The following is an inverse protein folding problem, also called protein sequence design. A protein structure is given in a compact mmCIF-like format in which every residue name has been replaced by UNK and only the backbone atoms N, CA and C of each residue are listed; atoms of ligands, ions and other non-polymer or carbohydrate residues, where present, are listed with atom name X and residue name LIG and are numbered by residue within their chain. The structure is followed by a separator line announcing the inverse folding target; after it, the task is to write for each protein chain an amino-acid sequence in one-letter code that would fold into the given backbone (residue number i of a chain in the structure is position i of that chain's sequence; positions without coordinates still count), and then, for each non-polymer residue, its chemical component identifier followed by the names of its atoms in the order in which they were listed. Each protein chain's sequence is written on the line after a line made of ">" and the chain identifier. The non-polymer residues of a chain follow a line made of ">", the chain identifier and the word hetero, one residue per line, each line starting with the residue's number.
data_IF_729549605950
#
_entry.id   IF_729549605950
#
_cell.length_a   1.000
_cell.length_b   1.000
_cell.length_c   1.000
_cell.angle_alpha   90.00
_cell.angle_beta   90.00
_cell.angle_gamma   90.00
#
_symmetry.space_group_name_H-M   'P 1'
#
loop_
_entity.id
_entity.type
_entity.pdbx_description
1 polymer ?
#
# COMPACT_ATOMS: atom_id res chain seq x y z
N UNK A 1 -45.93 3.28 -19.28
CA UNK A 1 -45.11 2.67 -20.24
C UNK A 1 -43.93 2.64 -19.70
N UNK A 2 -43.67 1.06 -19.64
CA UNK A 2 -42.40 0.50 -19.43
C UNK A 2 -41.66 0.77 -20.86
N UNK A 3 -40.43 1.20 -20.66
CA UNK A 3 -39.42 1.52 -21.46
C UNK A 3 -38.22 0.35 -21.05
N UNK A 4 -38.10 -0.54 -22.09
CA UNK A 4 -36.86 -1.45 -21.55
C UNK A 4 -35.63 -1.15 -22.47
N UNK A 5 -34.15 -1.48 -21.50
CA UNK A 5 -33.06 -1.45 -21.91
C UNK A 5 -32.09 -2.52 -21.59
N UNK A 6 -31.41 -3.23 -22.85
CA UNK A 6 -30.88 -4.21 -22.06
C UNK A 6 -29.08 -3.75 -21.87
N UNK A 7 -28.75 -4.33 -21.46
CA UNK A 7 -27.48 -4.44 -20.82
C UNK A 7 -26.22 -4.59 -21.64
N UNK A 8 -26.86 -5.29 -22.94
CA UNK A 8 -25.57 -5.36 -24.41
C UNK A 8 -25.60 -4.40 -24.95
N UNK A 9 -27.00 -3.77 -24.87
CA UNK A 9 -27.16 -2.39 -25.94
C UNK A 9 -25.89 -1.62 -25.36
N UNK A 10 -25.54 -1.39 -24.05
CA UNK A 10 -24.16 -0.48 -23.80
C UNK A 10 -23.19 -1.14 -24.26
N UNK A 11 -23.05 -2.51 -23.86
CA UNK A 11 -22.17 -3.47 -24.48
C UNK A 11 -21.47 -3.19 -26.14
N UNK A 12 -22.68 -2.60 -27.01
CA UNK A 12 -22.91 -2.22 -28.03
C UNK A 12 -22.24 -0.89 -28.09
N UNK A 13 -22.35 -0.35 -27.66
CA UNK A 13 -21.98 1.20 -27.13
C UNK A 13 -23.42 2.28 -28.37
N UNK A 14 -24.35 1.31 -28.53
CA UNK A 14 -25.72 2.00 -29.20
C UNK A 14 -26.94 2.54 -27.90
N UNK A 15 -26.49 2.40 -27.00
CA UNK A 15 -27.86 2.09 -25.98
C UNK A 15 -28.14 3.60 -25.99
N UNK A 16 -27.35 4.62 -25.71
CA UNK A 16 -28.29 5.68 -26.14
C UNK A 16 -28.84 6.45 -27.12
N UNK A 17 -28.56 6.00 -28.19
CA UNK A 17 -29.00 6.33 -29.33
C UNK A 17 -30.57 4.80 -29.44
N UNK A 18 -30.83 4.08 -29.05
CA UNK A 18 -32.13 3.61 -28.69
C UNK A 18 -32.95 4.02 -28.10
N UNK A 19 -32.29 4.02 -27.14
CA UNK A 19 -33.51 5.03 -25.90
C UNK A 19 -33.41 6.22 -26.19
N UNK A 20 -32.93 6.82 -26.66
CA UNK A 20 -33.08 8.25 -27.52
C UNK A 20 -34.64 8.06 -28.49
N UNK A 21 -34.59 7.04 -29.10
CA UNK A 21 -35.31 6.38 -30.41
C UNK A 21 -36.83 5.84 -29.38
N UNK A 22 -36.33 5.30 -28.68
CA UNK A 22 -37.33 4.17 -27.68
C UNK A 22 -38.48 5.60 -26.86
N UNK A 23 -37.89 6.66 -26.27
CA UNK A 23 -38.21 7.51 -25.77
C UNK A 23 -39.36 8.79 -27.04
N UNK A 24 -39.00 9.03 -27.99
CA UNK A 24 -39.56 9.74 -29.32
C UNK A 24 -40.22 9.10 -29.12
N UNK A 25 -40.53 7.69 -29.59
CA UNK A 25 -42.10 6.63 -30.08
C UNK A 25 -42.78 6.64 -28.88
N UNK A 26 -42.36 7.20 -27.91
CA UNK A 26 -43.36 6.97 -26.74
C UNK A 26 -43.73 8.43 -26.36
N UNK A 27 -43.65 9.38 -27.50
CA UNK A 27 -43.66 10.74 -26.62
C UNK A 27 -43.55 11.37 -26.01
N UNK A 28 -42.08 11.06 -25.59
CA UNK A 28 -42.03 11.67 -23.75
C UNK A 28 -40.70 13.19 -24.21
N UNK A 29 -41.42 13.78 -24.45
CA UNK A 29 -40.56 14.90 -24.01
C UNK A 29 -38.68 14.91 -22.67
N UNK A 30 -37.86 14.98 -23.54
CA UNK A 30 -36.39 15.06 -22.98
C UNK A 30 -35.87 16.12 -23.54
N UNK A 31 -34.66 16.95 -22.14
CA UNK A 31 -33.95 17.94 -22.63
C UNK A 31 -32.49 17.33 -21.81
N UNK A 32 -32.10 17.49 -23.03
CA UNK A 32 -30.50 17.53 -23.18
C UNK A 32 -30.02 18.73 -21.61
N UNK A 33 -29.42 17.99 -20.29
CA UNK A 33 -29.55 18.89 -19.67
C UNK A 33 -27.31 19.15 -19.38
N UNK A 34 -27.05 20.08 -19.60
CA UNK A 34 -25.53 20.11 -20.02
C UNK A 34 -25.06 19.91 -18.17
N UNK A 35 -23.61 18.82 -18.23
CA UNK A 35 -23.52 18.57 -17.59
C UNK A 35 -23.20 19.07 -16.15
N UNK A 36 -22.79 20.66 -16.26
CA UNK A 36 -22.83 21.09 -15.60
C UNK A 36 -24.25 21.48 -14.07
N UNK A 37 -25.11 21.39 -14.69
CA UNK A 37 -26.30 21.32 -14.19
C UNK A 37 -26.78 20.79 -13.34
N UNK A 38 -26.06 19.11 -13.66
CA UNK A 38 -26.61 18.20 -13.12
C UNK A 38 -25.66 18.05 -11.95
N UNK A 39 -24.09 18.40 -12.09
CA UNK A 39 -23.25 18.65 -11.05
C UNK A 39 -22.85 19.61 -10.11
N UNK A 40 -24.30 20.54 -10.08
CA UNK A 40 -23.61 21.41 -8.82
C UNK A 40 -24.51 21.16 -7.59
N UNK A 41 -25.47 20.13 -7.61
CA UNK A 41 -25.93 19.72 -6.41
C UNK A 41 -26.02 18.71 -5.51
N UNK A 42 -25.09 17.62 -6.08
CA UNK A 42 -24.93 16.41 -5.67
C UNK A 42 -23.31 16.21 -4.85
N UNK A 43 -23.07 15.93 -3.79
CA UNK A 43 -21.87 15.52 -3.27
C UNK A 43 -21.43 14.05 -3.98
N UNK A 44 -22.17 13.18 -4.43
CA UNK A 44 -21.83 11.77 -5.12
C UNK A 44 -20.81 12.12 -6.29
N UNK A 45 -21.25 13.41 -6.95
CA UNK A 45 -20.89 13.29 -8.42
C UNK A 45 -19.41 14.50 -8.09
N UNK A 46 -18.98 15.15 -7.13
CA UNK A 46 -18.02 15.92 -6.67
C UNK A 46 -16.98 14.37 -6.44
N UNK A 47 -17.23 13.33 -5.78
CA UNK A 47 -16.24 12.23 -5.46
C UNK A 47 -16.02 11.69 -7.01
N UNK A 48 -17.16 11.25 -7.75
CA UNK A 48 -16.73 10.76 -8.95
C UNK A 48 -15.48 11.27 -9.85
N UNK A 49 -16.25 12.94 -10.20
CA UNK A 49 -15.23 13.78 -10.82
C UNK A 49 -13.67 13.87 -10.02
N UNK A 50 -13.85 14.18 -9.08
CA UNK A 50 -12.23 13.72 -8.16
C UNK A 50 -11.18 12.60 -7.73
N UNK A 51 -12.47 11.10 -8.02
CA UNK A 51 -12.00 10.02 -8.96
C UNK A 51 -11.08 10.22 -10.10
N UNK A 52 -11.92 10.92 -11.10
CA UNK A 52 -11.45 10.69 -12.99
C UNK A 52 -10.66 11.88 -12.97
N UNK A 53 -10.68 12.43 -12.28
CA UNK A 53 -9.23 13.64 -12.13
C UNK A 53 -8.23 12.78 -11.65
N UNK A 54 -8.14 12.33 -10.00
CA UNK A 54 -7.25 11.40 -10.13
C UNK A 54 -6.56 10.15 -11.18
N UNK A 55 -7.10 9.68 -11.57
CA UNK A 55 -7.09 8.34 -12.56
C UNK A 55 -6.59 9.30 -13.77
N UNK A 56 -6.82 10.50 -14.38
CA UNK A 56 -6.43 10.90 -15.43
C UNK A 56 -4.94 11.59 -15.36
N UNK A 57 -4.70 11.82 -14.13
CA UNK A 57 -3.20 12.14 -13.45
C UNK A 57 -2.59 11.29 -13.58
N UNK A 58 -3.25 10.69 -12.82
CA UNK A 58 -1.79 8.99 -12.70
C UNK A 58 -1.62 8.56 -14.13
N UNK A 59 -2.88 8.29 -15.25
CA UNK A 59 -2.38 7.92 -16.50
C UNK A 59 -1.35 8.86 -17.06
N UNK A 60 -1.25 10.25 -17.23
CA UNK A 60 -0.79 11.12 -17.66
C UNK A 60 0.36 11.31 -17.20
N UNK A 61 0.73 10.93 -15.89
CA UNK A 61 2.01 10.45 -15.18
C UNK A 61 2.81 9.81 -15.65
N UNK A 62 2.30 8.72 -15.88
CA UNK A 62 2.71 7.04 -16.19
C UNK A 62 3.05 7.30 -17.53
N UNK A 63 1.89 7.95 -18.43
CA UNK A 63 2.83 7.97 -19.64
C UNK A 63 3.41 8.76 -20.08
N UNK A 64 3.64 10.00 -19.45
CA UNK A 64 5.07 10.91 -19.40
C UNK A 64 6.28 10.10 -18.93
N UNK A 65 6.10 9.36 -17.58
CA UNK A 65 7.55 8.48 -17.10
C UNK A 65 7.63 7.90 -18.10
N UNK A 66 7.35 6.48 -19.16
CA UNK A 66 7.14 5.94 -20.02
C UNK A 66 7.65 6.56 -21.43
N UNK A 67 7.47 7.63 -21.14
CA UNK A 67 7.85 8.81 -22.42
C UNK A 67 6.98 8.42 -23.24
N UNK A 68 5.76 7.68 -23.07
CA UNK A 68 4.59 7.30 -24.55
C UNK A 68 3.85 8.75 -24.80
N UNK A 69 3.89 9.34 -26.22
CA UNK A 69 3.17 10.41 -26.54
C UNK A 69 1.91 9.57 -26.72
N UNK A 70 0.98 10.76 -27.09
CA UNK A 70 -0.71 11.11 -26.89
C UNK A 70 -0.89 9.80 -28.30
N UNK A 71 -0.38 9.72 -29.08
CA UNK A 71 -0.92 8.74 -30.69
C UNK A 71 -0.40 7.13 -30.36
N UNK A 72 1.10 7.26 -29.11
CA UNK A 72 1.64 5.80 -29.19
C UNK A 72 1.08 5.42 -27.85
N UNK A 73 -0.17 6.27 -26.93
CA UNK A 73 -1.01 5.98 -25.89
C UNK A 73 -2.41 5.46 -26.76
N UNK A 74 -3.10 5.73 -27.55
CA UNK A 74 -4.25 5.53 -28.27
C UNK A 74 -3.81 4.00 -28.85
N UNK A 75 -2.94 4.11 -29.52
CA UNK A 75 -2.33 3.11 -30.40
C UNK A 75 -2.67 1.72 -29.63
N UNK A 76 -1.47 1.72 -28.47
CA UNK A 76 -1.52 0.62 -27.55
C UNK A 76 -2.86 0.29 -27.07
N UNK A 77 -3.62 1.39 -26.75
CA UNK A 77 -5.16 1.04 -25.95
C UNK A 77 -5.79 0.35 -27.11
N UNK A 78 -5.74 0.50 -28.44
CA UNK A 78 -7.25 -0.02 -29.31
C UNK A 78 -7.36 -1.82 -29.27
N UNK A 79 -6.22 -2.68 -28.32
CA UNK A 79 -7.08 -4.19 -28.16
C UNK A 79 -8.08 -4.21 -27.12
N UNK A 80 -8.35 -2.81 -26.20
CA UNK A 80 -9.16 -3.17 -25.34
C UNK A 80 -10.06 -2.12 -25.50
N UNK A 81 -11.49 -1.90 -25.68
CA UNK A 81 -12.26 -0.67 -25.43
C UNK A 81 -12.24 -0.09 -24.33
N UNK A 82 -12.24 -0.16 -23.22
CA UNK A 82 -12.51 0.03 -22.39
C UNK A 82 -11.04 1.11 -21.80
N UNK A 83 -9.91 0.60 -22.30
CA UNK A 83 -8.81 1.14 -22.37
C UNK A 83 -8.28 2.20 -23.78
N UNK A 84 -8.88 2.12 -24.77
CA UNK A 84 -8.96 3.18 -25.77
C UNK A 84 -9.99 4.15 -25.39
N UNK A 85 -11.43 3.80 -24.77
CA UNK A 85 -11.94 4.81 -24.75
C UNK A 85 -11.71 5.54 -23.56
N UNK A 86 -11.43 4.89 -22.22
CA UNK A 86 -10.63 6.16 -21.42
C UNK A 86 -9.10 6.59 -21.30
N UNK A 87 -8.84 6.08 -22.89
CA UNK A 87 -7.39 7.12 -23.15
C UNK A 87 -8.20 8.19 -24.33
N UNK A 88 -8.95 8.25 -24.95
CA UNK A 88 -9.59 9.12 -25.77
C UNK A 88 -10.19 10.15 -24.95
N UNK A 89 -10.69 10.19 -23.57
CA UNK A 89 -11.15 11.41 -22.79
C UNK A 89 -9.95 11.83 -22.51
N UNK A 90 -8.85 10.93 -21.96
CA UNK A 90 -7.77 11.77 -21.47
C UNK A 90 -6.66 12.53 -21.78
N UNK A 91 -6.55 11.69 -23.24
CA UNK A 91 -5.84 12.90 -24.07
C UNK A 91 -5.98 14.08 -24.80
N UNK A 92 -7.30 14.55 -24.92
CA UNK A 92 -7.42 16.10 -24.64
C UNK A 92 -6.89 16.92 -23.19
N UNK A 93 -7.10 16.45 -22.39
CA UNK A 93 -6.91 16.90 -21.06
C UNK A 93 -5.68 16.95 -20.56
N UNK A 94 -4.81 15.42 -21.08
CA UNK A 94 -3.25 16.06 -21.31
C UNK A 94 -2.56 16.74 -21.99
N UNK A 95 -3.42 17.07 -23.44
CA UNK A 95 -2.83 18.13 -24.44
C UNK A 95 -3.19 19.34 -23.43
N UNK A 96 -4.64 19.81 -23.23
CA UNK A 96 -4.30 21.05 -22.40
C UNK A 96 -3.55 21.12 -21.17
N UNK A 97 -3.33 20.33 -21.10
CA UNK A 97 -2.47 20.28 -19.15
C UNK A 97 -0.77 20.63 -20.17
N UNK A 98 -0.13 20.05 -21.04
CA UNK A 98 1.43 20.04 -21.33
C UNK A 98 1.14 21.57 -22.50
N UNK A 99 -0.20 21.73 -22.92
CA UNK A 99 -0.07 23.58 -23.58
C UNK A 99 0.03 24.58 -22.28
N UNK A 100 -0.80 24.11 -21.27
CA UNK A 100 -1.02 25.26 -19.92
C UNK A 100 0.39 25.46 -19.20
N UNK A 101 1.26 23.93 -19.56
CA UNK A 101 2.61 23.95 -18.99
C UNK A 101 3.63 24.70 -19.88
N UNK A 102 3.54 24.96 -20.72
CA UNK A 102 4.38 25.15 -22.04
C UNK A 102 4.05 26.78 -22.02
N UNK A 103 2.95 27.42 -22.21
CA UNK A 103 2.48 28.45 -21.67
C UNK A 103 2.82 29.29 -20.27
N UNK A 104 2.97 28.78 -19.48
CA UNK A 104 3.09 29.48 -18.02
C UNK A 104 5.01 29.01 -17.64
N UNK A 105 5.15 28.30 -19.21
CA UNK A 105 6.97 28.50 -18.75
C UNK A 105 7.35 27.47 -17.71
N UNK A 106 6.26 26.56 -16.99
CA UNK A 106 6.24 25.57 -16.09
C UNK A 106 6.67 24.23 -16.21
N UNK A 107 6.90 23.48 -15.60
CA UNK A 107 7.19 21.73 -15.64
C UNK A 107 6.77 21.08 -14.75
N UNK A 108 6.38 19.68 -14.77
CA UNK A 108 6.41 19.30 -13.94
C UNK A 108 7.44 17.94 -13.43
N UNK A 109 7.16 17.23 -12.45
CA UNK A 109 8.41 16.25 -11.85
C UNK A 109 8.99 15.25 -13.13
N UNK A 110 7.65 14.72 -14.16
CA UNK A 110 8.08 13.87 -15.23
C UNK A 110 8.93 14.80 -16.24
N UNK A 111 8.62 15.66 -16.43
CA UNK A 111 8.99 16.68 -17.50
C UNK A 111 10.56 17.35 -16.97
N UNK A 112 10.98 17.23 -15.86
CA UNK A 112 12.11 17.71 -15.68
C UNK A 112 13.03 16.46 -15.66
N UNK A 113 12.44 14.98 -15.53
CA UNK A 113 13.81 13.99 -15.75
C UNK A 113 13.85 13.95 -17.58
N UNK A 114 12.29 13.89 -18.01
CA UNK A 114 12.79 13.83 -19.83
C UNK A 114 13.90 14.61 -20.51
N UNK A 115 13.57 16.35 -19.61
CA UNK A 115 14.60 17.29 -20.15
C UNK A 115 15.48 16.74 -19.87
N UNK A 116 15.80 16.37 -18.44
CA UNK A 116 17.60 16.51 -18.28
C UNK A 116 17.97 15.05 -19.27
N UNK A 117 17.30 14.08 -19.59
CA UNK A 117 17.72 13.09 -20.10
C UNK A 117 17.81 13.67 -21.65
N UNK A 118 17.34 14.50 -22.33
CA UNK A 118 17.45 15.07 -23.39
C UNK A 118 18.72 15.97 -23.51
N UNK A 119 18.68 16.96 -22.43
CA UNK A 119 19.80 17.85 -22.24
C UNK A 119 21.48 17.21 -22.49
N UNK A 120 21.43 16.18 -22.18
CA UNK A 120 22.28 15.18 -21.53
C UNK A 120 22.50 14.53 -22.75
N UNK A 121 21.13 13.73 -23.58
CA UNK A 121 21.61 12.71 -24.81
C UNK A 121 22.10 14.30 -26.23
N UNK A 122 21.37 15.58 -25.99
CA UNK A 122 21.83 16.47 -26.72
C UNK A 122 23.52 17.27 -26.73
N UNK A 123 24.11 16.28 -25.84
CA UNK A 123 25.36 17.15 -25.25
C UNK A 123 25.41 18.37 -24.61
N UNK A 124 24.32 18.96 -24.46
CA UNK A 124 23.87 19.93 -23.67
C UNK A 124 24.72 20.25 -22.50
N UNK A 125 24.63 19.26 -21.59
CA UNK A 125 25.10 18.87 -20.37
C UNK A 125 26.18 17.52 -20.80
N UNK A 126 27.52 17.46 -20.16
CA UNK A 126 28.33 16.87 -19.61
C UNK A 126 28.84 16.25 -18.18
N UNK A 127 28.47 15.20 -18.00
CA UNK A 127 28.75 15.15 -16.50
C UNK A 127 30.34 14.53 -16.35
N UNK A 128 30.99 14.80 -15.23
CA UNK A 128 32.20 14.83 -15.10
C UNK A 128 32.24 13.41 -13.51
N UNK A 129 31.39 12.99 -13.27
CA UNK A 129 30.70 12.27 -12.06
C UNK A 129 31.65 10.99 -12.34
N UNK A 130 32.46 10.42 -11.52
CA UNK A 130 33.20 9.43 -11.25
C UNK A 130 32.55 8.34 -9.90
N UNK A 131 31.41 8.62 -9.19
CA UNK A 131 30.45 7.72 -8.62
C UNK A 131 29.35 7.91 -9.09
N UNK A 132 27.77 7.36 -9.26
CA UNK A 132 27.02 7.91 -9.04
C UNK A 132 26.30 6.92 -8.03
N UNK A 133 25.52 7.28 -6.61
CA UNK A 133 25.04 6.53 -5.62
C UNK A 133 23.20 6.51 -5.58
N UNK A 134 22.94 5.55 -5.58
CA UNK A 134 21.17 5.61 -6.08
C UNK A 134 20.39 4.84 -4.63
N UNK A 135 20.24 5.54 -3.57
CA UNK A 135 19.35 4.86 -2.67
C UNK A 135 18.38 4.89 -3.14
N UNK A 136 17.09 4.13 -2.51
CA UNK A 136 15.61 3.16 -2.59
C UNK A 136 15.84 2.69 -3.94
N UNK A 137 16.80 2.12 -4.24
CA UNK A 137 16.83 1.35 -6.06
C UNK A 137 15.44 0.91 -6.29
N UNK A 138 14.96 0.18 -5.49
CA UNK A 138 13.53 -0.85 -5.84
C UNK A 138 12.66 0.30 -6.27
N UNK A 139 12.39 1.49 -6.20
CA UNK A 139 11.50 2.41 -6.16
C UNK A 139 11.97 3.33 -7.81
N UNK A 140 12.72 3.14 -8.25
CA UNK A 140 13.23 3.62 -9.64
C UNK A 140 11.77 3.36 -10.82
N UNK A 141 11.68 4.75 -11.06
CA UNK A 141 11.06 4.56 -12.47
C UNK A 141 11.60 4.40 -13.84
N UNK A 142 11.11 4.48 -14.97
CA UNK A 142 11.41 4.10 -16.19
C UNK A 142 12.32 5.63 -16.39
N UNK A 143 11.80 6.32 -15.96
CA UNK A 143 11.82 8.03 -16.34
C UNK A 143 13.37 8.11 -15.77
N UNK A 144 13.37 7.65 -14.49
CA UNK A 144 14.52 7.62 -13.37
C UNK A 144 16.12 6.67 -14.36
N UNK A 145 15.60 5.88 -14.73
CA UNK A 145 16.43 4.69 -15.44
C UNK A 145 17.22 5.09 -16.73
N UNK A 146 16.04 5.67 -17.51
CA UNK A 146 16.63 6.26 -18.58
C UNK A 146 17.40 7.27 -18.56
N UNK A 147 17.26 8.37 -17.55
CA UNK A 147 18.20 9.30 -17.10
C UNK A 147 19.44 8.87 -16.55
N UNK A 148 19.96 8.08 -16.27
CA UNK A 148 20.93 7.37 -15.28
C UNK A 148 21.46 6.55 -16.37
N UNK A 149 20.81 5.89 -17.53
CA UNK A 149 21.78 5.34 -18.77
C UNK A 149 22.09 6.63 -19.80
N UNK A 150 21.23 7.58 -19.80
CA UNK A 150 21.92 8.48 -20.67
C UNK A 150 22.95 9.21 -19.87
N UNK A 151 23.37 9.45 -18.49
CA UNK A 151 24.19 9.96 -17.72
C UNK A 151 25.78 9.01 -18.03
N UNK A 152 25.27 7.18 -17.91
CA UNK A 152 26.36 6.34 -18.43
C UNK A 152 26.52 6.61 -20.02
N UNK A 153 26.28 6.56 -20.91
CA UNK A 153 26.44 6.98 -22.30
C UNK A 153 27.19 8.37 -22.35
N UNK A 154 26.90 9.52 -21.74
CA UNK A 154 28.10 10.20 -22.13
C UNK A 154 28.83 10.32 -21.44
N UNK A 155 28.96 10.09 -20.42
CA UNK A 155 30.31 9.59 -19.33
C UNK A 155 30.58 8.39 -18.68
N UNK A 156 31.66 7.39 -18.45
CA UNK A 156 31.69 6.69 -17.31
C UNK A 156 32.43 6.49 -16.11
N UNK A 157 31.61 6.51 -15.51
CA UNK A 157 31.48 6.35 -13.92
C UNK A 157 30.65 5.16 -13.22
N UNK A 158 31.10 5.15 -11.96
CA UNK A 158 30.73 3.75 -11.09
C UNK A 158 29.60 3.69 -10.27
N UNK A 159 28.64 2.72 -11.02
CA UNK A 159 27.42 3.18 -10.23
C UNK A 159 27.25 2.30 -9.28
N UNK A 160 26.52 3.00 -8.42
CA UNK A 160 26.47 2.12 -6.83
C UNK A 160 24.94 1.95 -6.32
N UNK A 161 24.36 1.05 -6.27
CA UNK A 161 22.58 0.95 -5.96
C UNK A 161 22.55 0.56 -4.79
N UNK A 162 21.57 0.86 -3.52
CA UNK A 162 20.96 0.33 -2.85
C UNK A 162 19.76 -0.09 -2.83
N UNK A 163 19.23 -1.12 -2.74
CA UNK A 163 17.85 -0.74 -2.39
C UNK A 163 17.37 -2.69 -1.94
N UNK A 164 15.99 -2.63 -1.37
CA UNK A 164 15.23 -3.83 -1.11
C UNK A 164 13.98 -4.41 -1.62
N UNK A 165 13.99 -5.23 -2.97
CA UNK A 165 12.99 -5.45 -3.95
C UNK A 165 11.55 -5.54 -2.74
N UNK A 166 11.96 -5.95 -1.51
CA UNK A 166 10.49 -6.54 -0.85
C UNK A 166 9.62 -5.53 0.18
N UNK A 167 10.37 -4.11 -0.52
CA UNK A 167 10.04 -3.10 -0.08
C UNK A 167 9.44 -2.22 -1.55
N UNK A 168 9.45 -2.68 -2.35
CA UNK A 168 9.07 -2.17 -3.45
C UNK A 168 6.89 -1.93 -3.82
N UNK A 169 6.83 -0.93 -3.07
CA UNK A 169 5.81 -0.54 -3.50
C UNK A 169 5.29 0.75 -3.76
N UNK A 170 5.52 1.16 -4.87
CA UNK A 170 4.91 2.48 -5.73
C UNK A 170 5.11 2.16 -7.04
N UNK A 171 4.52 1.19 -7.37
CA UNK A 171 4.62 0.65 -8.79
C UNK A 171 3.55 1.26 -9.34
N UNK A 172 2.29 1.73 -8.61
CA UNK A 172 1.28 2.89 -8.71
C UNK A 172 1.56 4.07 -9.43
N UNK A 173 2.82 4.51 -9.03
CA UNK A 173 3.15 5.68 -9.55
C UNK A 173 4.04 5.67 -10.71
N UNK A 174 4.63 4.41 -11.32
CA UNK A 174 5.30 3.69 -12.49
C UNK A 174 6.94 3.26 -11.83
N UNK A 175 6.89 2.88 -10.58
CA UNK A 175 8.14 2.23 -9.97
C UNK A 175 8.16 0.86 -10.65
N UNK A 176 9.20 0.07 -11.15
CA UNK A 176 9.56 -0.64 -11.67
C UNK A 176 10.39 -1.66 -11.04
N UNK A 177 10.16 -2.66 -10.41
CA UNK A 177 11.01 -3.52 -9.83
C UNK A 177 12.00 -4.36 -10.23
N UNK A 178 11.70 -4.82 -12.01
CA UNK A 178 12.49 -5.61 -12.42
C UNK A 178 13.72 -4.74 -12.74
N UNK A 179 14.23 -3.15 -12.59
CA UNK A 179 15.18 -2.80 -12.47
C UNK A 179 16.25 -3.22 -11.19
N UNK A 180 15.88 -3.66 -10.45
CA UNK A 180 16.68 -4.22 -8.93
C UNK A 180 16.90 -5.42 -9.55
N UNK A 181 15.78 -6.34 -9.33
CA UNK A 181 15.71 -7.59 -9.62
C UNK A 181 16.67 -7.96 -10.87
N UNK A 182 16.71 -7.77 -11.97
CA UNK A 182 17.21 -8.09 -12.87
C UNK A 182 18.62 -7.34 -13.28
N UNK A 183 18.85 -6.78 -12.47
CA UNK A 183 20.03 -5.55 -12.29
C UNK A 183 21.11 -5.59 -13.44
N UNK A 184 21.49 -6.90 -13.41
CA UNK A 184 22.64 -7.42 -14.33
C UNK A 184 22.40 -7.38 -15.83
N UNK A 185 20.73 -7.35 -16.28
CA UNK A 185 20.38 -7.65 -17.36
C UNK A 185 20.19 -6.23 -18.01
N UNK A 186 19.97 -4.78 -17.04
CA UNK A 186 20.02 -3.41 -17.47
C UNK A 186 21.11 -3.12 -17.52
N UNK A 187 22.53 -3.12 -16.58
CA UNK A 187 23.32 -2.85 -16.09
C UNK A 187 25.06 -3.62 -16.66
N UNK A 188 24.76 -4.94 -16.95
CA UNK A 188 25.70 -5.22 -17.35
C UNK A 188 26.34 -6.24 -16.06
N UNK A 189 27.62 -6.91 -16.59
CA UNK A 189 28.19 -7.24 -15.37
C UNK A 189 28.70 -6.42 -13.91
N UNK A 190 27.85 -7.12 -12.58
CA UNK A 190 27.94 -6.27 -11.46
C UNK A 190 28.38 -7.10 -10.46
N UNK A 191 28.95 -6.63 -8.95
CA UNK A 191 29.05 -7.40 -8.04
C UNK A 191 27.50 -7.12 -6.87
N UNK A 192 27.26 -7.95 -6.24
CA UNK A 192 26.35 -7.64 -6.10
C UNK A 192 26.62 -8.20 -4.18
N UNK A 193 26.45 -7.52 -3.25
CA UNK A 193 26.38 -7.63 -1.86
C UNK A 193 25.32 -7.53 -1.39
N UNK A 194 24.74 -8.30 0.15
CA UNK A 194 23.69 -8.30 0.81
C UNK A 194 23.85 -8.08 2.15
N UNK A 195 23.30 -7.48 2.28
CA UNK A 195 23.10 -6.89 4.32
C UNK A 195 22.02 -7.62 4.37
N UNK A 196 22.18 -8.80 5.54
CA UNK A 196 21.46 -9.55 6.08
C UNK A 196 21.25 -9.39 7.31
N UNK A 197 22.06 -8.61 7.72
CA UNK A 197 21.65 -8.46 9.44
C UNK A 197 21.41 -7.10 9.92
N UNK A 198 20.19 -7.31 10.40
CA UNK A 198 19.17 -6.44 10.74
C UNK A 198 19.40 -6.27 12.54
N UNK A 199 19.65 -4.80 13.16
CA UNK A 199 19.14 -4.48 14.81
C UNK A 199 18.14 -3.89 14.96
N UNK A 200 17.22 -3.91 14.10
CA UNK A 200 15.68 -3.29 14.33
C UNK A 200 14.48 -4.23 14.69
N UNK A 201 14.07 -5.17 14.24
CA UNK A 201 13.10 -5.76 15.06
C UNK A 201 13.96 -7.90 15.45
N UNK A 202 13.11 -8.57 15.79
CA UNK A 202 13.59 -9.98 16.70
C UNK A 202 13.28 -10.58 15.95
N UNK A 203 13.99 -12.13 15.51
CA UNK A 203 14.16 -13.02 15.11
C UNK A 203 12.85 -13.32 14.26
N UNK A 204 11.68 -13.55 15.95
CA UNK A 204 10.52 -14.00 15.10
C UNK A 204 9.51 -13.24 14.17
N UNK A 205 9.86 -11.78 14.09
CA UNK A 205 9.33 -10.89 13.22
C UNK A 205 10.03 -11.08 11.31
N UNK A 206 11.38 -11.19 11.88
CA UNK A 206 11.81 -11.71 10.36
C UNK A 206 11.50 -12.99 9.75
N UNK A 207 11.31 -14.22 10.52
CA UNK A 207 10.61 -15.47 10.19
C UNK A 207 9.56 -14.99 9.44
N UNK A 208 8.51 -14.46 10.52
CA UNK A 208 7.25 -14.04 9.89
C UNK A 208 6.92 -13.61 8.71
N UNK A 209 7.58 -12.07 8.52
CA UNK A 209 7.66 -11.94 7.61
C UNK A 209 8.26 -11.85 6.11
N UNK A 210 9.45 -12.48 6.55
CA UNK A 210 10.36 -13.21 5.38
C UNK A 210 9.82 -14.03 4.55
N UNK A 211 9.16 -15.05 5.43
CA UNK A 211 8.52 -16.12 4.93
C UNK A 211 7.31 -15.96 4.11
N UNK A 212 6.32 -15.09 4.88
CA UNK A 212 5.18 -14.38 3.97
C UNK A 212 5.84 -13.59 2.55
N UNK A 213 6.62 -12.91 2.42
CA UNK A 213 6.91 -12.18 1.29
C UNK A 213 7.66 -13.19 0.18
N UNK A 214 8.47 -14.14 0.88
CA UNK A 214 8.84 -14.91 -0.10
C UNK A 214 8.18 -15.76 -0.94
N UNK A 215 6.88 -16.41 -0.64
CA UNK A 215 5.96 -16.87 -1.40
C UNK A 215 6.32 -16.60 -2.65
N UNK A 216 6.23 -15.54 -3.21
CA UNK A 216 6.52 -14.65 -4.30
C UNK A 216 7.78 -14.99 -4.83
N UNK A 217 7.95 -16.12 -5.64
CA UNK A 217 8.97 -16.51 -6.26
C UNK A 217 10.05 -15.76 -6.91
N UNK A 218 9.20 -14.74 -7.22
CA UNK A 218 10.19 -14.03 -7.76
C UNK A 218 11.07 -12.88 -7.06
N UNK A 219 10.68 -12.83 -5.81
CA UNK A 219 11.63 -11.75 -5.12
C UNK A 219 12.54 -12.88 -4.86
N UNK A 220 13.99 -11.55 -4.33
CA UNK A 220 15.26 -12.17 -3.41
C UNK A 220 15.52 -12.64 -2.87
N UNK A 221 15.70 -13.58 -2.80
CA UNK A 221 16.20 -14.62 -1.70
C UNK A 221 16.79 -14.21 -0.79
N UNK A 222 16.88 -13.89 0.66
CA UNK A 222 17.35 -13.35 1.42
C UNK A 222 17.60 -14.11 2.73
N UNK A 223 18.59 -14.51 3.75
CA UNK A 223 18.83 -14.55 4.88
C UNK A 223 19.14 -13.83 5.95
N UNK A 224 18.00 -13.40 6.19
CA UNK A 224 18.00 -11.97 7.45
C UNK A 224 18.44 -12.58 9.31
N UNK A 225 18.97 -12.34 9.52
CA UNK A 225 19.29 -12.29 11.01
C UNK A 225 19.22 -11.39 12.02
N UNK A 226 19.04 -11.46 13.03
CA UNK A 226 18.38 -10.44 14.04
C UNK A 226 19.61 -10.64 14.95
N UNK A 227 20.10 -9.03 15.35
CA UNK A 227 21.21 -9.01 16.52
C UNK A 227 20.09 -8.73 17.59
N UNK A 228 18.89 -8.64 17.76
CA UNK A 228 17.92 -8.63 18.81
C UNK A 228 17.85 -9.60 19.44
N UNK A 229 18.25 -10.29 20.25
CA UNK A 229 18.26 -11.20 21.21
C UNK A 229 16.70 -11.75 21.99
N UNK A 230 16.04 -10.91 21.40
CA UNK A 230 14.20 -11.19 21.87
C UNK A 230 13.79 -12.03 21.58
N UNK A 231 13.23 -12.90 21.71
CA UNK A 231 12.56 -13.96 21.25
C UNK A 231 11.09 -14.23 21.95
N UNK A 232 10.24 -13.14 21.69
CA UNK A 232 9.16 -12.77 21.98
C UNK A 232 8.22 -13.30 20.76
N UNK A 233 6.97 -13.33 20.92
CA UNK A 233 6.25 -13.65 19.37
C UNK A 233 5.95 -11.77 19.10
N UNK A 234 6.50 -12.14 17.67
CA UNK A 234 6.46 -10.57 17.45
C UNK A 234 5.23 -9.85 16.50
N UNK A 235 4.04 -10.99 16.22
CA UNK A 235 3.37 -11.12 15.49
C UNK A 235 1.71 -11.71 15.74
N UNK A 236 0.83 -10.65 16.24
CA UNK A 236 -0.45 -11.80 16.77
C UNK A 236 -1.79 -10.89 16.25
N UNK A 237 -2.48 -11.84 16.61
CA UNK A 237 -3.95 -11.44 16.10
C UNK A 237 -4.77 -11.20 17.03
N UNK A 238 -5.67 -9.60 16.78
CA UNK A 238 -6.62 -9.52 17.75
C UNK A 238 -7.96 -9.47 16.75
N UNK A 239 -8.25 -10.81 17.06
CA UNK A 239 -9.66 -11.11 16.41
C UNK A 239 -11.49 -10.91 17.45
N UNK A 240 -12.08 -10.05 16.84
CA UNK A 240 -13.38 -9.90 17.29
C UNK A 240 -14.67 -10.12 16.38
N UNK A 241 -15.60 -10.33 16.79
CA UNK A 241 -17.03 -11.42 16.01
C UNK A 241 -17.52 -10.25 14.95
N UNK A 242 -17.00 -8.83 15.40
CA UNK A 242 -17.46 -7.57 14.20
C UNK A 242 -15.95 -6.83 14.55
N UNK A 243 -16.17 -6.01 13.16
CA UNK A 243 -15.34 -4.86 13.15
C UNK A 243 -15.28 -3.96 14.55
N UNK A 244 -16.23 -3.56 15.24
CA UNK A 244 -16.64 -2.86 16.71
C UNK A 244 -15.80 -3.41 17.66
N UNK A 245 -16.03 -4.50 17.75
CA UNK A 245 -14.95 -5.85 18.95
C UNK A 245 -13.69 -5.70 18.66
N UNK A 246 -13.28 -6.14 17.14
CA UNK A 246 -12.07 -5.67 17.22
C UNK A 246 -11.15 -4.61 17.28
N UNK A 247 -12.27 -3.30 17.07
CA UNK A 247 -11.52 -2.33 17.60
C UNK A 247 -11.25 -2.30 19.29
N UNK A 248 -12.80 -2.18 19.77
CA UNK A 248 -12.56 -2.45 21.34
C UNK A 248 -11.44 -2.99 21.86
N UNK A 249 -11.41 -4.33 21.39
CA UNK A 249 -10.10 -5.15 21.76
C UNK A 249 -8.71 -5.03 21.52
N UNK A 250 -8.48 -4.27 20.59
CA UNK A 250 -7.48 -3.33 19.74
C UNK A 250 -6.87 -1.80 21.18
N UNK A 251 -8.16 -1.71 21.48
CA UNK A 251 -8.25 -0.19 22.15
C UNK A 251 -7.93 -0.93 24.13
N UNK A 252 -8.34 -1.84 24.08
CA UNK A 252 -7.89 -2.45 25.12
C UNK A 252 -6.37 -3.26 25.54
N UNK A 253 -6.03 -3.72 24.38
CA UNK A 253 -5.05 -4.14 24.18
C UNK A 253 -3.62 -2.56 24.24
N UNK A 254 -4.37 -1.54 23.44
CA UNK A 254 -2.92 -0.61 23.94
C UNK A 254 -2.93 0.14 25.15
N UNK A 255 -3.96 -0.11 26.18
CA UNK A 255 -3.98 0.28 27.67
C UNK A 255 -3.03 -0.10 28.36
N UNK A 256 -2.97 -1.83 27.78
CA UNK A 256 -1.88 -2.50 28.43
C UNK A 256 -0.36 -2.43 27.89
N UNK A 257 0.07 -1.93 27.09
CA UNK A 257 1.34 -1.04 26.38
C UNK A 257 1.84 -0.60 27.52
N UNK A 258 3.19 -0.55 27.45
CA UNK A 258 4.45 0.02 28.18
C UNK A 258 4.03 1.43 27.83
N UNK A 259 4.24 2.09 29.19
CA UNK A 259 4.39 3.71 28.96
C UNK A 259 5.42 4.30 27.82
N UNK A 260 5.27 5.35 27.34
CA UNK A 260 5.89 5.96 26.39
C UNK A 260 6.46 5.41 25.41
N UNK A 261 5.78 4.81 25.00
CA UNK A 261 6.03 3.90 23.73
C UNK A 261 5.81 4.77 22.21
N UNK A 262 6.32 4.23 21.11
CA UNK A 262 5.40 4.76 20.26
C UNK A 262 4.51 3.67 19.53
N UNK A 263 3.42 4.08 18.97
CA UNK A 263 2.28 3.14 18.31
C UNK A 263 2.31 4.02 16.73
N UNK A 264 2.04 2.60 15.36
CA UNK A 264 1.33 3.56 14.14
C UNK A 264 -0.15 2.76 14.31
N UNK A 265 -0.71 2.85 13.93
CA UNK A 265 -2.20 2.60 13.53
C UNK A 265 -2.34 2.06 11.95
N UNK A 266 -1.94 1.34 11.18
CA UNK A 266 -1.64 1.55 9.98
C UNK A 266 -3.17 1.01 9.20
N UNK A 267 -3.46 1.85 8.34
CA UNK A 267 -4.53 1.44 7.24
C UNK A 267 -3.85 1.02 6.09
N UNK A 268 -4.27 -0.03 5.00
CA UNK A 268 -4.19 -0.02 3.88
C UNK A 268 -5.04 1.85 2.74
N UNK A 269 -5.77 2.19 3.08
CA UNK A 269 -6.33 3.51 2.62
C UNK A 269 -6.53 4.44 4.18
N UNK A 270 -6.51 5.80 3.35
CA UNK A 270 -7.11 6.70 4.34
C UNK A 270 -8.26 6.64 5.26
N UNK A 271 -9.18 6.28 4.83
CA UNK A 271 -10.54 6.07 5.14
C UNK A 271 -10.59 4.82 6.70
N UNK A 272 -9.28 4.13 6.50
CA UNK A 272 -9.55 3.30 7.47
C UNK A 272 -9.04 3.36 9.07
N UNK A 273 -8.90 4.90 8.68
CA UNK A 273 -8.94 6.07 10.09
C UNK A 273 -9.86 5.92 11.11
N UNK A 274 -10.95 6.09 9.99
CA UNK A 274 -12.91 6.10 10.11
C UNK A 274 -13.13 4.76 11.43
N UNK A 275 -12.57 3.69 11.48
CA UNK A 275 -12.61 2.64 12.10
C UNK A 275 -12.48 2.79 13.51
N UNK A 276 -11.66 4.04 13.93
CA UNK A 276 -11.51 4.38 14.95
C UNK A 276 -12.44 4.74 15.90
N UNK A 277 -13.57 5.50 14.87
CA UNK A 277 -14.30 6.04 15.59
C UNK A 277 -15.56 4.81 16.32
N UNK A 278 -15.29 3.20 16.16
CA UNK A 278 -16.12 2.79 17.20
C UNK A 278 -15.85 2.57 18.37
N UNK A 279 -15.25 3.58 18.75
CA UNK A 279 -14.39 2.77 20.11
C UNK A 279 -14.55 4.58 20.85
N UNK A 280 -15.21 5.13 21.58
CA UNK A 280 -15.64 6.54 21.89
C UNK A 280 -14.07 7.01 22.78
N UNK A 281 -13.03 5.98 23.21
CA UNK A 281 -12.04 6.32 24.19
C UNK A 281 -10.84 6.98 23.02
N UNK A 282 -11.06 6.30 21.72
CA UNK A 282 -10.17 6.98 21.03
C UNK A 282 -10.91 8.63 20.32
N UNK A 283 -9.77 9.27 20.31
CA UNK A 283 -9.98 10.86 19.34
C UNK A 283 -8.85 10.88 18.05
N UNK A 284 -9.25 11.52 16.59
CA UNK A 284 -8.42 11.44 16.23
C UNK A 284 -8.64 13.20 15.66
N UNK A 285 -7.37 13.43 15.35
CA UNK A 285 -6.98 14.73 14.89
C UNK A 285 -5.95 15.03 13.76
N UNK A 286 -6.37 15.74 12.62
CA UNK A 286 -6.14 15.47 11.50
C UNK A 286 -4.62 17.13 12.09
N UNK A 287 -3.83 16.36 11.47
CA UNK A 287 -2.85 17.84 11.57
C UNK A 287 -2.24 17.78 9.80
N UNK A 288 -2.60 19.16 9.59
CA UNK A 288 -3.11 19.98 8.06
C UNK A 288 -1.39 20.47 7.42
N UNK A 289 -0.46 20.70 8.29
CA UNK A 289 0.87 20.55 8.13
C UNK A 289 1.83 19.72 7.56
N UNK A 290 1.22 18.52 8.20
CA UNK A 290 2.27 17.56 8.28
C UNK A 290 1.40 16.23 7.38
N UNK A 291 0.04 16.52 7.00
CA UNK A 291 -0.86 15.36 6.69
C UNK A 291 -1.03 14.26 7.12
N UNK A 292 -0.91 14.20 8.38
CA UNK A 292 -0.74 13.20 9.40
C UNK A 292 -1.80 13.04 10.11
N UNK A 293 -2.32 12.25 10.86
CA UNK A 293 -3.72 11.64 11.92
C UNK A 293 -3.30 11.54 13.13
N UNK A 294 -3.28 11.98 14.33
CA UNK A 294 -2.80 11.93 15.63
C UNK A 294 -3.64 11.13 16.02
N UNK A 295 -3.60 10.18 16.88
CA UNK A 295 -4.71 9.45 17.87
C UNK A 295 -3.98 10.18 19.15
N UNK A 296 -5.32 10.32 20.06
CA UNK A 296 -5.37 10.89 21.81
C UNK A 296 -5.77 9.20 21.83
N UNK A 297 -5.31 8.30 23.05
CA UNK A 297 -6.17 7.85 23.86
C UNK A 297 -6.55 8.14 25.04
N UNK A 298 -7.45 7.50 25.49
CA UNK A 298 -7.58 8.48 26.58
C UNK A 298 -7.19 7.41 27.95
N UNK A 299 -6.91 8.07 29.22
CA UNK A 299 -5.98 7.80 29.76
C UNK A 299 -4.62 6.80 29.72
N UNK A 300 -4.56 7.39 28.30
CA UNK A 300 -3.09 6.99 28.18
C UNK A 300 -2.31 8.06 27.14
N UNK A 301 -2.44 9.11 27.43
CA UNK A 301 -1.27 10.27 27.11
C UNK A 301 -0.23 10.16 26.97
N UNK A 302 0.71 9.53 27.69
CA UNK A 302 2.21 8.59 27.21
C UNK A 302 2.47 7.97 26.29
N UNK A 303 1.12 7.55 25.56
CA UNK A 303 1.34 7.06 24.42
C UNK A 303 1.66 7.81 22.59
N UNK A 304 2.55 7.40 22.07
CA UNK A 304 2.77 8.53 20.76
C UNK A 304 1.92 7.84 19.90
N UNK A 305 0.74 7.97 19.70
CA UNK A 305 -0.26 7.44 18.53
C UNK A 305 -0.22 7.71 17.27
N UNK A 306 -0.55 7.15 16.24
CA UNK A 306 -0.54 8.26 14.93
C UNK A 306 -0.74 7.10 13.83
N UNK A 307 -1.95 7.47 13.07
CA UNK A 307 -2.58 6.64 11.92
C UNK A 307 -1.97 7.21 10.60
N UNK A 308 -0.83 6.32 9.66
CA UNK A 308 -0.74 6.31 8.58
C UNK A 308 -1.57 5.04 7.51
N UNK A 309 -1.27 5.23 6.57
CA UNK A 309 -1.55 4.53 5.59
C UNK A 309 -0.10 3.94 5.26
N UNK A 310 -0.18 2.39 5.18
CA UNK A 310 1.20 1.32 5.14
C UNK A 310 2.06 2.42 3.89
N UNK A 311 1.68 2.95 2.86
CA UNK A 311 2.57 3.94 1.68
C UNK A 311 3.41 4.91 2.54
N UNK A 312 2.60 5.43 3.40
CA UNK A 312 2.87 6.93 4.31
C UNK A 312 4.47 6.14 5.15
N UNK A 313 4.15 5.19 5.49
CA UNK A 313 4.77 4.55 6.96
C UNK A 313 6.22 4.01 6.48
N UNK A 314 6.42 3.92 4.94
CA UNK A 314 7.21 3.38 4.63
C UNK A 314 9.46 4.75 5.06
N UNK A 315 10.13 3.73 5.44
CA UNK A 315 11.03 4.36 5.96
C UNK A 315 10.80 4.88 7.69
N UNK A 316 9.47 4.97 8.09
CA UNK A 316 9.11 5.09 9.48
C UNK A 316 9.31 3.90 9.89
N UNK A 317 9.19 3.99 11.29
CA UNK A 317 9.25 2.51 12.74
C UNK A 317 8.32 3.39 13.60
N UNK A 318 7.89 2.43 14.51
CA UNK A 318 7.67 2.85 15.71
C UNK A 318 7.52 1.68 16.50
N UNK A 319 7.68 1.64 18.06
CA UNK A 319 7.41 0.45 19.10
C UNK A 319 6.52 -0.88 18.44
N UNK A 320 5.28 -0.35 18.55
CA UNK A 320 4.53 -1.38 18.84
C UNK A 320 3.61 -0.71 16.94
N UNK A 321 2.86 -1.98 16.17
CA UNK A 321 1.94 -1.14 14.96
C UNK A 321 1.23 -1.98 15.31
N UNK A 322 -0.29 -1.54 14.77
CA UNK A 322 -1.51 -2.28 14.95
C UNK A 322 -1.89 -2.56 13.18
N UNK A 323 -2.29 -3.24 12.40
CA UNK A 323 -2.67 -3.27 11.04
C UNK A 323 -4.16 -3.11 11.46
N UNK A 324 -4.89 -2.34 10.30
CA UNK A 324 -6.14 -2.38 10.55
C UNK A 324 -6.67 -2.83 9.23
N UNK A 325 -8.25 -3.21 9.19
CA UNK A 325 -8.76 -3.46 8.60
C UNK A 325 -8.24 -4.90 7.43
N UNK A 326 -7.79 -6.04 8.17
CA UNK A 326 -7.29 -7.25 7.57
C UNK A 326 -8.72 -8.29 7.17
N UNK A 327 -9.70 -7.73 6.09
CA UNK A 327 -10.72 -8.27 5.91
C UNK A 327 -10.56 -8.62 4.45
N UNK A 328 -11.34 -9.29 3.81
CA UNK A 328 -11.59 -10.12 2.49
C UNK A 328 -12.57 -9.55 1.59
N UNK A 329 -12.34 -7.73 2.77
CA UNK A 329 -13.88 -7.30 1.49
C UNK A 329 -12.41 -6.33 0.27
N UNK A 330 -13.68 -5.94 -0.51
CA UNK A 330 -12.92 -5.33 -1.64
C UNK A 330 -12.11 -4.14 -1.81
N UNK A 331 -12.18 -3.42 0.17
CA UNK A 331 -11.37 -2.26 0.22
C UNK A 331 -10.52 -2.98 1.39
N UNK A 332 -10.50 -4.29 1.77
CA UNK A 332 -9.74 -4.59 2.77
C UNK A 332 -7.87 -4.74 2.39
N UNK A 333 -7.64 -5.68 3.51
CA UNK A 333 -6.22 -5.63 3.11
C UNK A 333 -5.73 -7.43 3.06
N UNK A 334 -5.09 -7.56 1.64
CA UNK A 334 -5.27 -7.04 0.79
C UNK A 334 -6.20 -6.42 -0.06
N UNK A 335 -6.18 -5.00 -0.72
CA UNK A 335 -6.81 -4.80 -1.24
C UNK A 335 -7.45 -5.45 -3.26
N UNK A 336 -8.74 -5.66 -3.12
CA UNK A 336 -9.17 -6.14 -4.35
C UNK A 336 -9.40 -5.04 -5.74
N UNK A 337 -9.05 -4.19 -5.59
CA UNK A 337 -8.81 -3.31 -6.38
C UNK A 337 -8.31 -3.13 -7.54
N UNK A 338 -9.12 -3.40 -8.55
CA UNK A 338 -8.14 -4.18 -9.66
C UNK A 338 -7.48 -2.48 -10.57
N UNK A 339 -6.73 -2.67 -11.29
CA UNK A 339 -6.24 -1.36 -12.22
C UNK A 339 -7.01 -1.23 -13.20
N UNK A 340 -7.48 0.07 -14.16
CA UNK A 340 -7.96 0.45 -14.89
C UNK A 340 -7.12 -0.09 -16.43
N UNK A 341 -7.85 -1.35 -17.75
CA UNK A 341 -7.13 -1.39 -18.51
C UNK A 341 -6.33 -0.65 -18.95
N UNK A 342 -6.07 0.26 -18.96
CA UNK A 342 -5.40 1.39 -19.36
C UNK A 342 -4.00 1.68 -18.94
N UNK A 343 -4.54 1.49 -17.24
CA UNK A 343 -3.07 1.23 -16.67
C UNK A 343 -2.59 0.32 -16.56
N UNK A 344 -2.77 -0.46 -16.56
CA UNK A 344 -2.17 -2.03 -16.72
C UNK A 344 -1.29 -2.23 -18.32
N UNK A 345 -1.61 -1.16 -19.18
CA UNK A 345 -0.80 -0.59 -20.66
C UNK A 345 0.35 -0.13 -20.31
N UNK A 346 0.17 0.82 -19.45
CA UNK A 346 1.52 1.86 -18.63
C UNK A 346 2.29 1.07 -17.68
N UNK A 347 1.46 -0.05 -17.44
CA UNK A 347 3.03 -0.60 -15.97
C UNK A 347 3.68 -1.83 -17.00
N UNK A 348 4.77 -1.66 -17.18
CA UNK A 348 5.31 -2.28 -18.45
C UNK A 348 5.75 -3.68 -17.73
N UNK A 349 5.81 -3.99 -16.85
CA UNK A 349 6.18 -4.99 -16.17
C UNK A 349 5.51 -5.85 -15.37
N UNK A 350 4.31 -6.56 -15.60
CA UNK A 350 3.35 -6.87 -14.70
C UNK A 350 4.04 -7.93 -13.75
N UNK A 351 4.14 -8.11 -12.28
CA UNK A 351 4.75 -9.33 -11.49
C UNK A 351 3.27 -10.08 -11.18
N UNK A 352 3.47 -11.30 -12.43
CA UNK A 352 2.29 -11.97 -12.50
C UNK A 352 1.94 -12.32 -11.35
N UNK A 353 2.83 -12.77 -10.20
CA UNK A 353 2.16 -13.25 -8.96
C UNK A 353 1.17 -12.73 -8.43
N UNK A 354 -0.12 -13.44 -7.79
CA UNK A 354 -1.11 -12.47 -7.10
C UNK A 354 -0.99 -12.19 -6.16
N UNK A 355 -1.55 -10.60 -6.00
CA UNK A 355 -1.18 -9.75 -5.08
C UNK A 355 0.04 -9.47 -4.63
N UNK A 356 1.25 -9.20 -5.85
CA UNK A 356 2.23 -9.19 -5.55
C UNK A 356 2.70 -7.92 -4.84
N UNK A 357 2.34 -6.80 -5.38
CA UNK A 357 2.56 -5.40 -4.73
C UNK A 357 1.94 -5.14 -3.35
N UNK A 358 0.64 -5.92 -2.99
CA UNK A 358 0.05 -6.24 -1.92
C UNK A 358 0.50 -6.66 -0.92
N UNK A 359 1.19 -7.70 -0.94
CA UNK A 359 2.36 -8.73 -0.79
C UNK A 359 3.30 -8.37 0.01
N UNK A 360 3.79 -7.28 -0.30
CA UNK A 360 5.16 -6.40 -0.47
C UNK A 360 4.75 -5.27 0.56
N UNK A 361 3.72 -4.77 0.41
CA UNK A 361 2.94 -4.07 1.06
C UNK A 361 2.38 -3.89 2.37
N UNK A 362 2.03 -5.43 2.38
CA UNK A 362 1.75 -6.21 4.18
C UNK A 362 3.10 -6.65 4.74
N UNK A 363 4.00 -6.98 4.35
CA UNK A 363 5.52 -6.75 4.67
C UNK A 363 6.40 -5.56 4.72
N UNK A 364 5.93 -4.69 4.22
CA UNK A 364 6.19 -3.08 5.02
C UNK A 364 5.52 -2.84 5.72
N UNK A 365 4.23 -3.43 6.07
CA UNK A 365 3.30 -2.88 7.25
C UNK A 365 4.09 -3.86 8.65
N UNK A 366 4.23 -4.46 8.58
CA UNK A 366 4.36 -5.77 9.66
C UNK A 366 6.32 -5.56 9.62
N UNK A 367 7.18 -4.73 8.71
CA UNK A 367 8.55 -4.80 9.30
C UNK A 367 8.25 -3.22 10.12
N UNK A 368 7.35 -2.40 10.57
CA UNK A 368 7.48 -0.47 10.38
C UNK A 368 7.59 -1.08 12.28
N UNK A 369 7.13 -2.31 12.76
CA UNK A 369 7.43 -2.16 14.34
C UNK A 369 8.93 -2.93 14.69
N UNK A 370 9.20 -2.51 15.87
CA UNK A 370 10.45 -2.35 16.56
C UNK A 370 10.35 -3.72 17.30
N UNK A 371 8.91 -3.81 18.03
CA UNK A 371 8.87 -4.76 19.25
C UNK A 371 7.26 -5.47 18.84
N UNK A 372 6.60 -5.28 18.14
CA UNK A 372 5.14 -6.30 18.13
C UNK A 372 4.51 -5.23 17.01
N UNK A 373 4.12 -6.69 16.13
CA UNK A 373 2.84 -5.97 15.51
C UNK A 373 1.67 -6.75 15.66
N UNK A 374 0.57 -6.13 15.70
CA UNK A 374 -1.37 -6.42 16.38
C UNK A 374 -1.92 -6.33 14.56
N UNK A 375 -2.38 -7.69 14.43
CA UNK A 375 -3.47 -7.66 13.10
C UNK A 375 -4.32 -7.46 13.69
N UNK A 376 -5.33 -6.16 13.38
CA UNK A 376 -7.00 -6.49 13.18
C UNK A 376 -7.64 -7.12 12.76
N UNK A 377 -8.49 -7.75 13.05
CA UNK A 377 -9.11 -8.67 12.32
C UNK A 377 -10.85 -9.11 13.25
N UNK A 378 -11.48 -9.37 12.01
CA UNK A 378 -12.95 -9.75 12.17
C UNK A 378 -13.42 -11.21 11.56
N UNK A 379 -13.97 -11.67 12.54
CA UNK A 379 -14.05 -12.93 12.45
C UNK A 379 -14.75 -13.31 11.53
N UNK A 380 -14.79 -14.55 10.58
CA UNK A 380 -15.37 -15.03 9.21
C UNK A 380 -15.20 -13.99 8.58
N UNK A 381 -13.91 -13.46 8.38
CA UNK A 381 -13.87 -11.92 7.20
C UNK A 381 -12.35 -11.94 7.52
N UNK A 382 -11.88 -12.90 7.55
CA UNK A 382 -10.08 -12.93 7.22
C UNK A 382 -10.00 -12.75 5.73
N UNK A 383 -9.08 -11.72 6.06
CA UNK A 383 -8.04 -11.92 4.39
C UNK A 383 -7.03 -12.73 4.20
N UNK A 384 -7.40 -13.08 2.85
CA UNK A 384 -6.47 -14.50 2.27
C UNK A 384 -5.03 -14.22 2.88
N UNK A 385 -4.75 -13.24 3.40
CA UNK A 385 -2.93 -12.66 4.44
C UNK A 385 -2.94 -13.54 5.29
N UNK A 386 -4.17 -13.20 6.42
CA UNK A 386 -4.52 -13.63 7.65
C UNK A 386 -4.92 -15.06 7.32
N UNK A 387 -5.32 -15.68 6.22
CA UNK A 387 -5.68 -16.94 6.25
C UNK A 387 -4.21 -17.51 5.92
N UNK A 388 -3.90 -17.67 5.33
CA UNK A 388 -2.11 -17.64 4.54
C UNK A 388 -1.40 -17.79 6.21
N UNK A 389 -1.39 -16.86 6.60
CA UNK A 389 -0.58 -16.82 8.32
C UNK A 389 -0.63 -17.64 9.53
N UNK A 390 -2.64 -17.88 9.21
CA UNK A 390 -3.47 -18.90 10.31
C UNK A 390 -2.99 -20.26 9.97
N UNK A 391 -2.73 -20.63 8.53
CA UNK A 391 -2.63 -22.22 8.14
C UNK A 391 -1.21 -22.54 8.31
N UNK A 392 -0.12 -21.09 8.41
CA UNK A 392 1.41 -21.60 8.41
C UNK A 392 1.56 -21.41 9.76
N UNK A 393 1.39 -20.85 11.04
CA UNK A 393 1.62 -20.58 11.90
C UNK A 393 0.52 -21.59 13.08
N UNK A 394 -0.47 -21.53 12.75
CA UNK A 394 -1.53 -21.92 13.64
C UNK A 394 -2.56 -20.67 14.39
N UNK A 395 -3.41 -20.72 14.65
CA UNK A 395 -4.39 -19.77 14.75
C UNK A 395 -3.69 -19.38 16.24
N UNK A 396 -3.59 -20.51 17.22
CA UNK A 396 -3.32 -20.74 18.56
C UNK A 396 -2.44 -20.02 18.85
N UNK A 397 -0.93 -19.81 17.85
CA UNK A 397 0.25 -19.54 18.36
C UNK A 397 0.30 -17.84 17.78
N UNK A 398 -0.81 -17.27 16.66
CA UNK A 398 -1.34 -16.16 16.32
C UNK A 398 -1.62 -15.21 17.39
N UNK A 399 -2.89 -16.12 18.08
CA UNK A 399 -3.94 -14.92 19.18
C UNK A 399 -3.08 -14.80 20.38
N UNK A 400 -3.73 -13.20 19.85
CA UNK A 400 -3.13 -12.15 21.14
C UNK A 400 -3.34 -12.34 22.40
N UNK A 401 -4.64 -13.21 22.59
CA UNK A 401 -4.94 -13.70 24.29
C UNK A 401 -4.19 -14.74 24.80
N UNK A 402 -3.30 -15.01 24.35
CA UNK A 402 -2.18 -15.81 24.41
C UNK A 402 -0.83 -15.16 24.14
N UNK A 403 -0.34 -13.91 24.04
CA UNK A 403 0.86 -13.08 24.08
C UNK A 403 0.75 -12.42 25.39
N UNK A 404 1.62 -12.38 26.20
CA UNK A 404 2.22 -11.57 27.00
C UNK A 404 2.06 -10.23 27.07
N UNK A 405 1.34 -8.86 27.57
CA UNK A 405 1.38 -7.64 27.20
C UNK A 405 2.57 -7.04 27.64
N UNK A 406 3.05 -7.76 28.42
CA UNK A 406 4.55 -7.13 29.40
C UNK A 406 5.88 -7.15 28.38
N UNK A 407 6.14 -8.41 27.97
CA UNK A 407 6.70 -9.02 27.41
C UNK A 407 7.07 -9.59 26.28
N UNK A 408 5.99 -9.58 25.46
CA UNK A 408 5.46 -10.19 24.26
C UNK A 408 5.77 -11.91 24.27
N UNK A 409 6.46 -12.61 25.89
CA UNK A 409 6.39 -14.36 25.80
C UNK A 409 4.85 -14.63 25.65
N UNK A 410 4.74 -16.33 25.52
CA UNK A 410 3.69 -16.72 25.51
C UNK A 410 3.06 -17.06 26.76
N UNK A 411 2.01 -16.88 26.68
CA UNK A 411 0.94 -17.20 27.89
C UNK A 411 0.80 -18.88 28.16
N UNK A 412 1.07 -19.30 28.95
CA UNK A 412 1.27 -20.98 29.09
C UNK A 412 0.39 -21.49 30.24
N UNK A 413 -0.58 -21.83 29.72
CA UNK A 413 -2.17 -22.21 30.98
C UNK A 413 -1.43 -23.33 32.43
N UNK A 414 -1.84 -22.57 33.50
CA UNK A 414 -1.16 -23.32 34.90
C UNK A 414 -2.48 -23.83 35.38
N UNK A 415 -2.82 -24.56 36.30
CA UNK A 415 -3.95 -25.36 37.14
C UNK A 415 -3.60 -24.84 38.05
N UNK A 416 -4.02 -23.61 39.19
CA UNK A 416 -3.86 -23.27 40.61
C UNK A 416 -4.66 -23.82 41.41
N UNK A 417 -4.37 -23.50 42.73
CA UNK A 417 -5.47 -24.03 43.92
C UNK A 417 -6.96 -23.42 43.51
N UNK A 418 -6.66 -21.55 43.13
CA UNK A 418 -7.81 -20.86 42.87
C UNK A 418 -8.18 -21.25 41.57
N UNK A 419 -8.25 -22.21 40.85
CA UNK A 419 -8.39 -22.09 39.24
C UNK A 419 -7.16 -21.90 38.04
N UNK A 420 -7.51 -22.20 36.92
CA UNK A 420 -6.76 -21.99 35.56
C UNK A 420 -6.41 -20.61 35.43
N UNK A 421 -4.84 -20.21 35.27
CA UNK A 421 -4.79 -19.04 35.02
C UNK A 421 -3.65 -19.50 33.61
N UNK A 422 -3.34 -18.25 32.87
CA UNK A 422 -2.26 -18.30 32.03
C UNK A 422 -0.86 -17.53 32.64
N UNK A 423 0.16 -18.15 32.83
CA UNK A 423 1.59 -17.70 33.30
C UNK A 423 2.16 -17.41 32.02
N UNK A 424 3.16 -16.05 31.82
CA UNK A 424 3.97 -16.07 30.71
C UNK A 424 5.16 -17.18 30.82
N UNK A 425 5.59 -17.23 29.87
CA UNK A 425 6.07 -18.83 29.39
C UNK A 425 7.89 -17.92 29.92
N UNK A 426 8.03 -16.35 29.95
CA UNK A 426 9.39 -15.64 30.27
C UNK A 426 9.56 -15.46 31.38
N UNK A 427 8.97 -16.28 32.24
CA UNK A 427 9.23 -16.35 33.80
C UNK A 427 10.41 -16.75 34.42
N UNK A 428 10.75 -17.51 33.93
CA UNK A 428 12.41 -17.95 33.82
C UNK A 428 13.15 -17.26 33.24
N UNK A 429 13.17 -16.94 31.93
CA UNK A 429 14.09 -15.84 31.22
C UNK A 429 14.63 -14.52 31.69
N UNK A 430 13.45 -13.78 32.10
CA UNK A 430 12.95 -12.14 32.00
C UNK A 430 12.82 -11.87 33.46
N UNK A 431 12.15 -12.73 34.57
CA UNK A 431 11.16 -13.05 35.77
C UNK A 431 10.04 -12.26 35.39
N UNK A 432 9.11 -12.17 33.97
CA UNK A 432 7.82 -11.70 34.06
C UNK A 432 6.84 -12.83 35.14
N UNK A 433 6.41 -11.69 35.72
CA UNK A 433 5.16 -12.40 36.14
C UNK A 433 3.98 -12.07 35.83
N UNK A 434 4.01 -12.28 35.00
CA UNK A 434 2.16 -11.09 34.56
C UNK A 434 1.20 -12.58 34.29
N UNK A 435 0.12 -12.67 34.76
CA UNK A 435 -0.81 -13.69 34.73
C UNK A 435 -2.34 -13.10 33.81
N UNK A 436 -2.73 -14.18 33.79
CA UNK A 436 -3.93 -13.46 33.14
C UNK A 436 -5.05 -14.89 33.93
N UNK A 437 -6.24 -13.93 34.61
CA UNK A 437 -7.14 -15.03 34.61
C UNK A 437 -7.77 -15.70 33.59
N UNK A 438 -8.38 -16.58 33.77
CA UNK A 438 -9.40 -17.36 32.21
C UNK A 438 -10.83 -17.75 33.20
N UNK A 439 -11.44 -16.34 32.74
CA UNK A 439 -12.86 -16.92 32.83
C UNK A 439 -13.79 -17.64 32.24
N UNK A 440 -14.28 -18.49 33.06
CA UNK A 440 -15.06 -19.60 32.42
C UNK A 440 -16.04 -19.46 31.85
N UNK A 441 -16.56 -18.33 31.27
CA UNK A 441 -17.32 -17.69 30.18
C UNK A 441 -17.19 -16.93 28.71
N UNK A 442 -16.30 -17.88 28.14
CA UNK A 442 -16.24 -17.34 27.05
C UNK A 442 -16.38 -18.17 25.82
#
# INVERSE_FOLDING_TARGET
>A
KLIECYAYEDFEGNLEEKLEKKLKEQNVEFKNIPLEDIFIEKKEYQKIIHSFISTALTIINLSKNNNINAEELLEKSKENKNAYLLADLILPLRKTYDNYLYETKQIDFADMLIKAEYYINDDLFKNTFKYIIVDEYQDVSSSQYRLLKALRNNNDFKLFCVGDDWQSIYQFNGSDVSYIMDFQEFWGPSEISRIETTYRFSQSLIDISSEFVMKNPKQIRKSLQSKNMDNSLAVTEIKGFNTKLSIKFMVDRMLELPKNCSVYLLGRYTFDADLLNYDSRLSVKYNTSTGTQKVYLENRKDLDITFYTVHKSKGLQADYVFILNNSSDFLGFPSKVENTPLKNILLEHDDSYENSEERRLFYVALTRAKKHVFLIVTKNRESDFIQELENTYGYSQLNDFYCCPKCGGKLIMFHGEYGDFLGCSNYNLNQCKYTRKINKKA
#
